data_IF_788960810051
#
_entry.id   IF_788960810051
#
_cell.length_a   1.000
_cell.length_b   1.000
_cell.length_c   1.000
_cell.angle_alpha   90.00
_cell.angle_beta   90.00
_cell.angle_gamma   90.00
#
_symmetry.space_group_name_H-M   'P 1'
#
loop_
_entity.id
_entity.type
_entity.pdbx_description
1 polymer ?
#
# COMPACT_ATOMS: atom_id res chain seq x y z
N UNK A 1 4.53 16.55 1.55
CA UNK A 1 4.63 15.41 1.91
C UNK A 1 5.75 14.34 2.47
N UNK A 2 5.17 13.97 3.73
CA UNK A 2 5.85 12.89 4.59
C UNK A 2 5.56 11.23 3.73
N UNK A 3 6.86 10.48 3.89
CA UNK A 3 7.09 9.16 3.53
C UNK A 3 7.21 7.84 4.15
N UNK A 4 6.93 6.84 4.16
CA UNK A 4 7.08 5.88 4.90
C UNK A 4 8.16 5.03 4.94
N UNK A 5 9.32 5.19 5.50
CA UNK A 5 10.51 4.15 6.06
C UNK A 5 10.30 2.64 5.68
N UNK A 6 11.05 1.79 4.96
CA UNK A 6 11.24 0.34 4.94
C UNK A 6 11.00 -0.39 6.49
N UNK A 7 11.81 0.61 7.53
CA UNK A 7 11.53 0.02 8.91
C UNK A 7 10.12 0.26 9.48
N UNK A 8 9.16 1.45 8.96
CA UNK A 8 7.76 1.78 9.37
C UNK A 8 7.36 0.50 8.73
N UNK A 9 7.70 0.38 7.45
CA UNK A 9 6.65 -1.00 6.42
C UNK A 9 6.55 -1.94 6.96
N UNK A 10 7.88 -2.38 7.98
CA UNK A 10 7.94 -3.73 8.50
C UNK A 10 7.65 -3.83 9.73
N UNK A 11 7.72 -2.65 10.58
CA UNK A 11 6.98 -2.52 11.83
C UNK A 11 5.26 -2.76 11.86
N UNK A 12 4.41 -1.86 10.66
CA UNK A 12 3.08 -1.51 10.39
C UNK A 12 3.40 -3.31 9.87
N UNK A 13 3.85 -4.23 9.23
CA UNK A 13 3.59 -5.48 9.01
C UNK A 13 3.49 -6.51 10.50
N UNK A 14 4.71 -6.29 11.00
CA UNK A 14 5.29 -7.05 12.44
C UNK A 14 3.57 -6.92 13.49
N UNK A 15 3.30 -5.69 13.50
CA UNK A 15 2.05 -5.58 14.11
C UNK A 15 0.81 -6.29 13.76
N UNK A 16 0.57 -6.20 12.33
CA UNK A 16 -0.58 -7.16 11.80
C UNK A 16 -0.63 -8.57 12.04
N UNK A 17 0.71 -8.98 11.83
CA UNK A 17 0.70 -10.71 11.82
C UNK A 17 1.05 -10.79 13.60
N UNK A 18 1.20 -10.21 14.70
CA UNK A 18 1.23 -10.20 15.96
C UNK A 18 -0.53 -10.39 16.52
N UNK A 19 -1.22 -9.45 15.35
CA UNK A 19 -3.02 -9.16 15.69
C UNK A 19 -3.46 -10.81 15.50
N UNK A 20 -3.31 -11.01 14.00
CA UNK A 20 -4.35 -11.65 12.96
C UNK A 20 -3.58 -13.14 13.01
N UNK A 21 -2.41 -13.72 13.81
CA UNK A 21 -1.49 -14.77 13.19
C UNK A 21 -0.69 -14.65 12.16
N UNK A 22 -0.29 -16.00 11.12
CA UNK A 22 0.67 -16.11 10.35
C UNK A 22 1.87 -16.01 10.09
N UNK A 23 2.34 -16.23 9.47
CA UNK A 23 4.36 -16.41 9.33
C UNK A 23 5.01 -15.10 9.22
N UNK A 24 5.38 -14.69 10.40
CA UNK A 24 6.19 -13.29 10.77
C UNK A 24 8.01 -13.75 9.47
N UNK A 25 8.10 -12.68 9.45
CA UNK A 25 9.63 -11.96 8.89
C UNK A 25 9.23 -11.89 7.32
N UNK A 26 10.28 -11.60 6.79
CA UNK A 26 10.11 -11.23 5.43
C UNK A 26 11.17 -11.94 4.79
N UNK A 27 11.62 -11.77 3.01
CA UNK A 27 12.44 -12.13 2.53
C UNK A 27 13.30 -10.81 1.62
N UNK A 28 14.79 -11.18 1.85
CA UNK A 28 15.63 -10.48 1.88
C UNK A 28 15.75 -9.63 0.44
N UNK A 29 15.16 -10.68 -0.57
CA UNK A 29 14.91 -9.93 -2.02
C UNK A 29 14.03 -9.03 -2.12
N UNK A 30 12.51 -10.05 -2.09
CA UNK A 30 11.13 -9.14 -2.08
C UNK A 30 11.47 -7.91 -1.46
N UNK A 31 12.03 -7.79 -0.60
CA UNK A 31 11.74 -7.01 1.03
C UNK A 31 12.54 -5.61 -0.02
N UNK A 32 13.92 -5.77 -0.38
CA UNK A 32 14.32 -4.91 -1.32
C UNK A 32 13.28 -4.58 -2.36
N UNK A 33 12.17 -5.17 -3.65
CA UNK A 33 11.67 -4.38 -3.81
C UNK A 33 10.87 -3.54 -3.44
N UNK A 34 10.29 -3.59 -2.71
CA UNK A 34 9.18 -2.68 -1.47
C UNK A 34 9.69 -1.45 -1.00
N UNK A 35 11.20 -1.63 -0.75
CA UNK A 35 12.00 -0.78 -0.55
C UNK A 35 12.48 0.61 -1.70
N UNK A 36 12.67 -0.46 -2.46
CA UNK A 36 12.94 0.43 -4.09
C UNK A 36 11.47 0.96 -4.19
N UNK A 37 10.48 0.32 -4.37
CA UNK A 37 9.30 1.38 -4.45
C UNK A 37 9.10 2.44 -3.27
N UNK A 38 9.12 2.42 -1.98
CA UNK A 38 9.17 3.49 -0.88
C UNK A 38 10.26 4.28 -1.82
N UNK A 39 11.21 4.06 -2.22
CA UNK A 39 11.85 5.42 -2.78
C UNK A 39 11.39 6.16 -4.23
N UNK A 40 11.42 4.64 -5.14
CA UNK A 40 10.68 5.36 -6.53
C UNK A 40 9.39 6.68 -6.21
N UNK A 41 8.18 5.99 -5.43
CA UNK A 41 7.32 7.22 -4.80
C UNK A 41 7.49 8.65 -5.02
N UNK A 42 8.64 9.09 -4.43
CA UNK A 42 9.20 10.41 -3.91
C UNK A 42 9.61 11.13 -5.27
N UNK A 43 9.50 10.43 -6.38
CA UNK A 43 9.73 10.90 -7.82
C UNK A 43 8.79 11.31 -8.31
N UNK A 44 8.31 12.79 -8.23
CA UNK A 44 6.61 13.61 -8.73
C UNK A 44 6.79 13.74 -10.55
N UNK A 45 7.90 13.34 -10.90
CA UNK A 45 7.51 13.42 -12.44
C UNK A 45 6.77 12.13 -12.79
N UNK A 46 7.09 10.86 -11.82
CA UNK A 46 6.52 9.62 -12.35
C UNK A 46 5.24 9.35 -11.45
N UNK A 47 5.29 10.09 -10.70
CA UNK A 47 4.40 9.99 -9.47
C UNK A 47 3.31 11.16 -9.00
N UNK A 48 2.95 11.87 -9.61
CA UNK A 48 2.72 13.24 -9.42
C UNK A 48 1.87 13.84 -8.28
N UNK A 49 0.56 12.59 -8.15
CA UNK A 49 -0.12 12.35 -7.37
C UNK A 49 -0.27 11.47 -6.11
N UNK A 50 -0.93 11.83 -4.97
CA UNK A 50 -0.91 10.87 -3.93
C UNK A 50 -1.62 9.77 -4.38
N UNK A 51 -2.30 9.94 -5.23
CA UNK A 51 -2.89 8.13 -5.63
C UNK A 51 -1.91 7.54 -6.33
N UNK A 52 -1.03 8.20 -7.06
CA UNK A 52 0.06 7.59 -8.18
C UNK A 52 0.98 6.67 -7.10
N UNK A 53 1.20 7.39 -6.24
CA UNK A 53 2.32 7.22 -5.12
C UNK A 53 1.88 5.69 -4.47
N UNK A 54 0.57 6.12 -3.53
CA UNK A 54 -0.40 4.91 -3.33
C UNK A 54 -0.32 3.35 -3.62
N UNK A 55 -0.77 3.43 -5.29
CA UNK A 55 -1.17 2.86 -6.14
C UNK A 55 0.30 1.74 -5.96
N UNK A 56 1.53 2.70 -6.61
CA UNK A 56 2.81 1.67 -6.70
C UNK A 56 3.16 1.36 -5.20
N UNK A 57 2.87 1.78 -4.22
CA UNK A 57 3.67 1.36 -3.26
C UNK A 57 2.83 -0.09 -2.40
N UNK A 58 0.80 0.01 -2.76
CA UNK A 58 0.40 -0.80 -2.26
C UNK A 58 0.55 -2.62 -3.70
N UNK A 59 0.55 -1.76 -4.57
CA UNK A 59 0.64 -2.41 -6.02
C UNK A 59 1.67 -3.38 -6.10
N UNK A 60 3.29 -2.68 -5.55
CA UNK A 60 4.23 -3.69 -5.32
C UNK A 60 4.54 -4.56 -4.14
N UNK A 61 3.89 -3.79 -2.83
CA UNK A 61 3.91 -4.57 -2.08
C UNK A 61 3.08 -5.99 -1.85
N UNK A 62 1.48 -5.94 -3.05
CA UNK A 62 1.33 -7.09 -3.25
C UNK A 62 1.61 -8.24 -4.05
N UNK A 63 2.85 -7.34 -5.38
CA UNK A 63 2.97 -8.39 -6.32
C UNK A 63 4.89 -8.83 -5.83
N UNK A 64 5.31 -8.04 -5.21
CA UNK A 64 6.45 -8.48 -4.72
C UNK A 64 6.87 -9.54 -4.12
N UNK A 65 5.36 -9.62 -2.83
CA UNK A 65 4.94 -10.17 -1.68
C UNK A 65 6.44 -10.28 -0.71
N UNK A 66 7.11 -9.11 -0.45
CA UNK A 66 7.49 -8.55 0.53
C UNK A 66 8.25 -9.96 2.12
N UNK A 67 6.70 -9.92 2.75
CA UNK A 67 6.49 -10.50 3.71
C UNK A 67 6.36 -12.04 3.68
N UNK A 68 6.35 -13.18 4.61
CA UNK A 68 6.18 -14.47 4.35
C UNK A 68 4.73 -14.76 4.17
N UNK A 69 3.79 -13.58 4.86
CA UNK A 69 2.54 -13.71 5.18
C UNK A 69 1.92 -12.55 5.12
N UNK A 70 0.67 -12.01 4.98
CA UNK A 70 0.01 -10.46 5.57
C UNK A 70 0.02 -9.33 4.48
N UNK A 71 1.07 -9.68 3.37
CA UNK A 71 1.69 -9.08 2.10
C UNK A 71 -0.28 -8.24 1.98
N UNK A 72 -1.19 -8.57 1.44
CA UNK A 72 -2.03 -7.99 1.15
C UNK A 72 -2.73 -7.06 2.02
N UNK A 73 -2.88 -7.26 3.76
CA UNK A 73 -3.53 -6.57 5.03
C UNK A 73 -2.12 -5.35 5.00
N UNK A 74 -0.94 -6.28 4.29
CA UNK A 74 0.03 -4.97 4.84
C UNK A 74 -0.13 -4.16 3.60
N UNK A 75 -0.24 -4.12 2.14
CA UNK A 75 -0.26 -3.25 1.48
C UNK A 75 -1.43 -2.11 1.99
N UNK A 76 -2.82 -2.58 2.10
CA UNK A 76 -3.78 -1.82 2.93
C UNK A 76 -3.55 -0.70 4.11
N UNK A 77 -2.45 -1.38 5.09
CA UNK A 77 -2.51 -0.25 6.08
C UNK A 77 -1.47 0.45 5.46
N UNK A 78 0.17 0.26 5.15
CA UNK A 78 0.67 1.18 4.11
C UNK A 78 -0.29 2.39 3.25
N UNK A 79 -1.47 1.72 2.46
CA UNK A 79 -1.93 3.37 2.06
C UNK A 79 -2.77 3.66 2.73
N UNK A 80 -3.24 3.29 4.27
CA UNK A 80 -3.89 3.87 5.29
C UNK A 80 -2.91 5.10 5.93
N UNK A 81 -1.86 4.03 5.87
CA UNK A 81 -0.75 4.99 7.10
C UNK A 81 -0.23 6.50 5.99
N UNK A 82 0.27 6.37 4.72
CA UNK A 82 0.78 6.98 3.82
C UNK A 82 -0.47 8.44 3.74
N UNK A 83 -1.69 8.21 3.70
CA UNK A 83 -2.60 8.75 3.81
C UNK A 83 -2.78 9.60 5.01
N UNK A 84 -2.36 8.75 6.26
CA UNK A 84 -2.81 9.92 7.61
C UNK A 84 -1.01 10.53 7.65
N UNK A 85 -0.15 10.06 7.13
CA UNK A 85 0.63 10.88 7.31
C UNK A 85 0.81 12.53 6.38
N UNK A 86 -0.04 12.56 5.52
CA UNK A 86 -0.54 13.80 4.93
C UNK A 86 -2.12 14.56 5.43
N UNK A 87 -2.41 14.24 6.93
CA UNK A 87 -3.77 14.23 7.31
C UNK A 87 -5.23 14.26 6.40
N UNK A 88 -5.32 13.00 5.67
CA UNK A 88 -6.03 12.57 5.06
C UNK A 88 -6.59 11.21 5.21
N UNK A 89 -6.34 11.03 6.37
CA UNK A 89 -7.17 9.34 6.89
C UNK A 89 -8.36 9.30 6.93
N UNK A 90 -8.93 7.71 6.50
CA UNK A 90 -10.13 7.57 6.26
C UNK A 90 -10.56 6.15 6.91
N UNK A 91 -11.74 6.21 7.59
CA UNK A 91 -12.07 4.46 8.23
C UNK A 91 -11.91 3.81 7.50
N UNK A 92 -12.80 4.29 5.96
CA UNK A 92 -13.74 3.62 4.87
C UNK A 92 -12.15 3.34 3.80
N UNK A 93 -11.33 3.30 3.94
CA UNK A 93 -10.00 2.93 3.26
C UNK A 93 -9.75 1.34 3.58
N UNK A 94 -9.90 0.91 4.43
CA UNK A 94 -9.59 -0.49 4.54
C UNK A 94 -10.99 -1.42 3.89
N UNK A 95 -12.00 -0.93 4.14
CA UNK A 95 -13.40 -1.88 3.81
C UNK A 95 -13.16 -1.92 2.29
N UNK A 96 -13.45 -0.47 1.63
CA UNK A 96 -13.24 -0.42 -0.05
C UNK A 96 -11.89 -0.93 -0.40
N UNK A 97 -11.17 -0.94 0.18
CA UNK A 97 -9.55 -1.68 -0.85
C UNK A 97 -9.18 -3.59 0.01
N UNK A 98 -10.44 -3.65 0.06
CA UNK A 98 -10.39 -5.50 0.83
C UNK A 98 -10.98 -6.27 -0.47
N UNK A 99 -11.56 -5.81 -1.07
CA UNK A 99 -11.65 -6.54 -2.30
C UNK A 99 -10.79 -6.39 -3.27
N UNK A 100 -9.95 -5.10 -3.83
CA UNK A 100 -9.19 -4.52 -4.37
C UNK A 100 -8.02 -5.08 -4.45
N UNK A 101 -7.55 -5.39 -3.27
CA UNK A 101 -6.11 -6.04 -3.12
C UNK A 101 -6.64 -7.68 -3.68
N UNK A 102 -7.53 -7.86 -3.46
CA UNK A 102 -7.72 -9.58 -3.40
C UNK A 102 -7.85 -9.51 -5.13
N UNK A 103 -8.04 -8.75 -5.78
CA UNK A 103 -8.52 -8.51 -7.41
C UNK A 103 -7.17 -8.64 -7.68
N UNK A 104 -6.19 -7.45 -7.77
CA UNK A 104 -4.83 -6.86 -7.96
C UNK A 104 -4.14 -8.58 -7.75
N UNK A 105 -4.09 -9.24 -6.52
CA UNK A 105 -3.60 -10.19 -6.30
C UNK A 105 -3.67 -11.61 -7.16
N UNK A 106 -4.65 -11.62 -7.62
CA UNK A 106 -5.28 -12.28 -8.98
C UNK A 106 -4.71 -12.18 -9.87
N UNK A 107 -4.31 -11.02 -10.21
CA UNK A 107 -4.32 -10.68 -11.73
C UNK A 107 -6.03 -10.27 -12.48
N UNK A 108 -7.10 -10.31 -11.74
CA UNK A 108 -8.01 -10.00 -12.07
C UNK A 108 -8.60 -8.21 -11.96
N UNK A 109 -7.51 -7.33 -11.74
CA UNK A 109 -7.57 -5.70 -11.83
C UNK A 109 -6.09 -5.38 -12.26
N UNK A 110 -5.73 -5.03 -13.19
CA UNK A 110 -4.80 -4.07 -13.53
C UNK A 110 -4.30 -2.74 -12.59
N UNK A 111 -2.86 -2.22 -12.79
CA UNK A 111 -2.47 -1.31 -11.79
C UNK A 111 -3.18 0.25 -12.45
N UNK A 112 -3.28 0.23 -13.46
CA UNK A 112 -4.39 1.18 -14.09
C UNK A 112 -5.61 1.38 -13.41
N UNK A 113 -6.29 0.06 -13.45
CA UNK A 113 -7.74 0.18 -12.78
C UNK A 113 -7.73 0.20 -11.10
N UNK A 114 -6.49 -0.14 -10.60
CA UNK A 114 -6.54 0.19 -9.27
C UNK A 114 -6.40 2.00 -9.08
N UNK A 115 -4.97 2.30 -9.99
CA UNK A 115 -4.88 3.47 -9.80
C UNK A 115 -6.21 4.64 -10.02
N UNK A 116 -6.97 4.08 -10.75
CA UNK A 116 -8.26 5.13 -11.11
C UNK A 116 -9.46 4.56 -9.92
N UNK A 117 -9.46 3.31 -9.11
CA UNK A 117 -10.27 3.36 -7.82
C UNK A 117 -9.41 4.32 -6.73
N UNK A 118 -7.92 4.54 -6.50
CA UNK A 118 -7.42 5.49 -5.64
C UNK A 118 -8.03 6.83 -5.83
N UNK A 119 -7.90 6.77 -7.21
CA UNK A 119 -8.11 8.55 -7.65
C UNK A 119 -9.47 8.67 -7.50
N UNK A 120 -10.30 7.84 -7.99
CA UNK A 120 -11.60 8.15 -7.08
C UNK A 120 -12.04 8.29 -6.10
N UNK A 121 -11.54 7.63 -4.84
CA UNK A 121 -11.59 7.40 -3.54
C UNK A 121 -11.00 8.32 -2.84
N UNK A 122 -10.53 9.38 -3.23
CA UNK A 122 -9.42 10.29 -2.71
C UNK A 122 -10.25 11.67 -3.47
N UNK A 123 -10.48 11.79 -4.62
CA UNK A 123 -11.71 12.58 -5.06
C UNK A 123 -12.78 12.66 -4.08
N UNK A 124 -13.30 11.68 -4.01
CA UNK A 124 -14.57 11.49 -3.35
C UNK A 124 -14.73 12.55 -1.87
N UNK A 125 -13.21 12.35 -1.06
CA UNK A 125 -13.14 12.47 -0.10
C UNK A 125 -12.92 14.63 0.34
N UNK A 126 -12.29 14.90 -0.78
CA UNK A 126 -11.93 15.98 -0.42
C UNK A 126 -13.17 17.35 -1.28
N UNK A 127 -14.41 16.02 -1.08
CA UNK A 127 -15.99 16.98 -1.58
C UNK A 127 -16.82 17.01 -0.48
N UNK A 128 -16.40 16.42 1.04
CA UNK A 128 -16.78 15.48 2.09
C UNK A 128 -16.96 16.95 3.20
#
# INVERSE_FOLDING_TARGET
MKYITLNEAITIHDKIIELIGGLSGYNDKQISYLASALEHIKNDDYYPTIADKITHLMFSCIKFHPFLDGNKRTSIFLGMHFLDLDDKYNEKFAEIMEDVVVNVANNTLSKNEFNEILQNFIKNFSNS
#
